data_IF_119387990644
#
_entry.id   IF_119387990644
#
_cell.length_a   1.000
_cell.length_b   1.000
_cell.length_c   1.000
_cell.angle_alpha   90.00
_cell.angle_beta   90.00
_cell.angle_gamma   90.00
#
_symmetry.space_group_name_H-M   'P 1'
#
loop_
_entity.id
_entity.type
_entity.pdbx_description
1 polymer ?
#
# COMPACT_ATOMS: atom_id res chain seq x y z
N UNK A 1 10.61 5.50 -13.20
CA UNK A 1 9.66 5.95 -13.62
C UNK A 1 8.54 4.84 -14.48
N UNK A 2 8.72 3.97 -15.19
CA UNK A 2 8.44 3.06 -16.10
C UNK A 2 6.97 2.26 -15.19
N UNK A 3 7.48 2.02 -13.88
CA UNK A 3 6.70 1.32 -12.77
C UNK A 3 5.68 1.66 -12.26
N UNK A 4 6.08 3.37 -11.89
CA UNK A 4 5.18 4.35 -11.11
C UNK A 4 4.08 4.54 -12.10
N UNK A 5 4.48 4.78 -13.34
CA UNK A 5 3.24 4.85 -14.17
C UNK A 5 2.15 3.74 -14.74
N UNK A 6 2.52 2.48 -14.59
CA UNK A 6 1.95 1.14 -14.67
C UNK A 6 1.00 1.38 -13.69
N UNK A 7 2.01 1.15 -12.15
CA UNK A 7 0.99 1.66 -10.79
C UNK A 7 0.06 2.67 -11.16
N UNK A 8 0.29 4.15 -11.67
CA UNK A 8 -1.23 4.57 -11.70
C UNK A 8 -1.89 4.33 -12.86
N UNK A 9 -1.70 3.51 -13.75
CA UNK A 9 -2.34 3.28 -14.50
C UNK A 9 -3.22 2.12 -14.24
N UNK A 10 -2.90 1.15 -13.18
CA UNK A 10 -3.68 -0.04 -12.02
C UNK A 10 -4.41 0.86 -11.35
N UNK A 11 -4.26 1.89 -10.86
CA UNK A 11 -5.15 2.41 -9.71
C UNK A 11 -6.41 3.61 -10.73
N UNK A 12 -5.88 3.87 -11.52
CA UNK A 12 -7.15 4.35 -12.76
C UNK A 12 -7.77 2.91 -12.71
N UNK A 13 -7.65 2.21 -13.43
CA UNK A 13 -8.31 0.98 -13.99
C UNK A 13 -8.80 0.32 -12.67
N UNK A 14 -8.72 0.26 -11.37
CA UNK A 14 -9.14 -0.02 -10.09
C UNK A 14 -10.12 0.53 -9.84
N UNK A 15 -10.35 2.14 -9.49
CA UNK A 15 -11.26 3.22 -9.56
C UNK A 15 -12.51 3.42 -10.49
N UNK A 16 -11.85 2.76 -11.88
CA UNK A 16 -13.26 2.76 -12.78
C UNK A 16 -14.00 1.40 -12.64
N UNK A 17 -13.15 0.17 -12.46
CA UNK A 17 -13.44 -1.16 -11.87
C UNK A 17 -14.92 -1.58 -10.97
N UNK A 18 -14.30 -0.61 -9.96
CA UNK A 18 -14.79 -0.89 -8.47
C UNK A 18 -16.11 0.36 -8.53
N UNK A 19 -16.29 1.30 -9.27
CA UNK A 19 -17.18 1.88 -9.45
C UNK A 19 -18.19 1.40 -9.82
N UNK A 20 -17.89 0.81 -11.50
CA UNK A 20 -18.76 0.06 -12.16
C UNK A 20 -19.10 -1.19 -10.84
N UNK A 21 -18.60 -2.09 -10.31
CA UNK A 21 -19.00 -3.17 -9.67
C UNK A 21 -20.05 -2.86 -8.12
N UNK A 22 -19.63 -1.26 -7.78
CA UNK A 22 -20.33 -1.02 -6.76
C UNK A 22 -21.96 -0.32 -7.33
N UNK A 23 -21.67 0.37 -8.44
CA UNK A 23 -22.86 0.73 -9.08
C UNK A 23 -24.24 -0.11 -9.25
N UNK A 24 -23.55 -1.77 -9.94
CA UNK A 24 -24.11 -2.82 -10.82
C UNK A 24 -24.54 -3.74 -9.50
N UNK A 25 -23.99 -3.86 -8.58
CA UNK A 25 -24.09 -5.05 -7.05
C UNK A 25 -24.68 -4.63 -6.35
N UNK A 26 -24.38 -3.17 -5.62
CA UNK A 26 -24.65 -2.34 -3.98
C UNK A 26 -25.51 -1.71 -4.33
N UNK A 27 -26.57 -1.67 -5.64
CA UNK A 27 -27.21 -0.47 -6.12
C UNK A 27 -28.81 -1.05 -5.31
N UNK A 28 -29.27 -0.72 -4.27
CA UNK A 28 -30.23 -1.02 -3.58
C UNK A 28 -31.70 0.08 -4.21
N UNK A 29 -32.42 -0.44 -4.54
CA UNK A 29 -34.25 0.29 -5.08
C UNK A 29 -34.05 1.45 -4.08
N UNK A 30 -34.30 0.57 -2.37
CA UNK A 30 -34.75 1.53 -1.46
C UNK A 30 -33.35 2.61 -1.12
N UNK A 31 -32.64 2.67 -1.12
CA UNK A 31 -31.63 3.21 -0.95
C UNK A 31 -30.42 3.54 -2.56
N UNK A 32 -31.01 4.45 -3.13
CA UNK A 32 -30.49 4.99 -4.00
C UNK A 32 -28.92 5.03 -3.84
N UNK A 33 -28.42 5.92 -3.21
CA UNK A 33 -27.18 6.71 -2.79
C UNK A 33 -26.07 5.46 -1.71
N UNK A 34 -26.76 4.70 -1.65
CA UNK A 34 -25.60 3.35 -0.85
C UNK A 34 -24.78 3.20 -1.46
N UNK A 35 -25.04 2.60 -2.90
CA UNK A 35 -23.62 2.20 -3.68
C UNK A 35 -22.62 3.04 -3.87
N UNK A 36 -23.09 4.67 -3.48
CA UNK A 36 -22.27 5.56 -3.67
C UNK A 36 -21.43 6.20 -2.57
N UNK A 37 -21.74 5.80 -1.55
CA UNK A 37 -21.12 5.92 -0.23
C UNK A 37 -19.92 4.44 -0.06
N UNK A 38 -20.55 3.29 -0.52
CA UNK A 38 -19.53 2.40 -0.75
C UNK A 38 -18.63 2.51 -1.68
N UNK A 39 -18.94 2.96 -2.68
CA UNK A 39 -17.69 3.35 -3.40
C UNK A 39 -17.09 4.38 -2.80
N UNK A 40 -17.44 5.44 -2.25
CA UNK A 40 -16.36 6.14 -1.47
C UNK A 40 -15.28 5.92 -0.64
N UNK A 41 -16.01 4.56 -0.03
CA UNK A 41 -14.76 3.72 0.98
C UNK A 41 -14.13 2.45 0.43
N UNK A 42 -14.07 1.96 -1.00
CA UNK A 42 -13.49 1.73 -1.98
C UNK A 42 -12.42 2.98 -2.33
N UNK A 43 -12.49 3.85 -2.54
CA UNK A 43 -11.91 5.23 -2.93
C UNK A 43 -10.44 5.27 -2.08
N UNK A 44 -10.88 5.43 -0.68
CA UNK A 44 -10.19 5.40 0.57
C UNK A 44 -8.86 4.61 0.65
N UNK A 45 -9.82 3.32 0.10
CA UNK A 45 -8.69 2.19 0.16
C UNK A 45 -7.49 2.14 -0.68
N UNK A 46 -7.91 2.74 -2.04
CA UNK A 46 -7.06 2.67 -3.17
C UNK A 46 -6.31 3.84 -2.68
N UNK A 47 -6.33 5.17 -2.23
CA UNK A 47 -5.95 6.04 -1.92
C UNK A 47 -4.66 5.61 -0.48
N UNK A 48 -5.31 4.85 0.36
CA UNK A 48 -4.10 4.13 1.06
C UNK A 48 -3.16 3.45 0.78
N UNK A 49 -3.66 2.85 -0.19
CA UNK A 49 -2.92 1.52 -1.10
C UNK A 49 -1.42 2.46 -1.60
N UNK A 50 -1.96 3.81 -2.24
CA UNK A 50 -1.17 5.13 -3.06
C UNK A 50 -0.26 5.43 -2.01
N UNK A 51 -0.77 5.93 -1.12
CA UNK A 51 0.33 6.19 0.46
C UNK A 51 1.06 5.11 0.91
N UNK A 52 0.70 3.88 1.52
CA UNK A 52 1.79 3.18 1.80
C UNK A 52 2.86 2.86 0.77
N UNK A 53 2.61 2.68 -1.16
CA UNK A 53 3.25 2.70 -1.88
C UNK A 53 4.43 4.29 -1.29
N UNK A 54 3.83 5.19 -1.51
CA UNK A 54 3.97 6.63 -1.61
C UNK A 54 5.50 7.09 -0.32
N UNK A 55 4.66 6.25 1.21
CA UNK A 55 5.51 6.36 2.47
C UNK A 55 6.81 5.75 2.77
N UNK A 56 6.63 4.04 1.67
CA UNK A 56 7.73 3.21 2.03
C UNK A 56 8.58 3.81 1.05
N UNK A 57 8.13 4.53 -0.16
CA UNK A 57 8.90 4.85 -1.14
C UNK A 57 9.98 6.32 -0.48
N UNK A 58 9.84 6.97 -0.07
CA UNK A 58 10.09 7.96 0.86
C UNK A 58 11.39 7.71 1.85
N UNK A 59 11.09 6.75 2.52
CA UNK A 59 11.99 6.14 3.58
C UNK A 59 12.95 5.19 3.08
N UNK A 60 12.92 4.86 2.00
CA UNK A 60 14.06 3.66 1.10
C UNK A 60 14.54 4.04 -0.05
N UNK A 61 13.83 5.13 -1.28
CA UNK A 61 14.40 5.54 -2.29
C UNK A 61 15.62 6.61 -1.72
N UNK A 62 16.36 5.93 -2.58
CA UNK A 62 17.79 6.88 -2.30
C UNK A 62 17.94 8.48 -2.52
N UNK A 63 17.15 8.47 -3.45
CA UNK A 63 16.59 10.10 -3.87
C UNK A 63 16.12 11.08 -2.74
N UNK A 64 15.47 10.09 -1.92
CA UNK A 64 15.13 10.69 -0.50
C UNK A 64 15.45 11.02 0.92
N UNK A 65 15.52 12.32 1.49
CA UNK A 65 16.04 12.39 3.08
C UNK A 65 16.66 11.28 3.48
N UNK A 66 15.76 10.55 4.49
CA UNK A 66 16.08 9.57 5.00
C UNK A 66 17.35 8.45 4.69
N UNK A 67 17.08 8.05 3.67
CA UNK A 67 18.13 7.01 3.00
C UNK A 67 19.44 8.20 2.74
N UNK A 68 19.47 9.21 1.80
CA UNK A 68 20.44 10.46 2.09
C UNK A 68 21.28 10.62 3.64
N UNK A 69 20.44 10.74 4.62
CA UNK A 69 21.29 10.99 5.90
C UNK A 69 21.74 10.06 7.12
N UNK A 70 21.29 8.69 6.25
CA UNK A 70 21.94 7.40 6.57
C UNK A 70 23.40 6.89 6.07
N UNK A 71 23.37 7.06 5.21
CA UNK A 71 24.67 7.47 3.89
C UNK A 71 25.95 8.83 3.98
N UNK A 72 25.20 9.67 4.88
CA UNK A 72 26.02 10.47 5.64
C UNK A 72 26.23 9.98 6.71
N UNK A 73 26.00 9.92 7.40
CA UNK A 73 26.08 8.70 8.61
C UNK A 73 27.17 8.08 8.60
N UNK A 74 27.38 7.37 7.53
CA UNK A 74 27.94 6.69 7.17
C UNK A 74 29.87 7.25 7.19
N UNK A 75 30.54 8.39 6.89
CA UNK A 75 31.10 9.19 6.88
C UNK A 75 31.63 9.51 8.05
N UNK A 76 30.59 8.75 9.80
CA UNK A 76 30.85 9.02 10.96
C UNK A 76 31.51 7.66 11.94
N UNK A 77 30.96 6.87 10.52
CA UNK A 77 31.66 5.01 11.12
C UNK A 77 30.69 4.64 11.23
N UNK A 78 30.86 3.23 11.44
CA UNK A 78 29.65 2.36 11.28
C UNK A 78 28.90 1.99 12.52
N UNK A 79 28.89 2.26 13.74
CA UNK A 79 28.14 2.67 14.56
C UNK A 79 27.15 3.88 14.56
N UNK A 80 27.26 5.15 13.97
CA UNK A 80 26.45 6.76 14.05
C UNK A 80 25.61 5.83 12.60
N UNK A 81 26.24 5.14 11.67
CA UNK A 81 25.17 4.39 10.33
C UNK A 81 24.23 3.69 10.70
N UNK A 82 24.19 2.73 11.86
CA UNK A 82 23.50 1.77 12.22
C UNK A 82 22.21 2.64 13.25
N UNK A 83 22.86 3.75 13.99
CA UNK A 83 22.07 4.10 15.05
C UNK A 83 20.75 5.02 13.63
N UNK A 84 21.73 5.77 13.08
CA UNK A 84 20.92 7.02 12.45
C UNK A 84 19.92 5.98 11.00
N UNK A 85 20.42 4.55 10.86
CA UNK A 85 19.00 3.32 10.21
C UNK A 85 18.38 2.85 10.96
N UNK A 86 18.34 2.51 12.48
CA UNK A 86 17.37 2.69 13.42
C UNK A 86 16.14 3.35 13.87
N UNK A 87 16.67 4.59 13.86
CA UNK A 87 16.33 5.56 14.02
C UNK A 87 14.95 6.15 13.14
N UNK A 88 15.46 5.90 11.41
CA UNK A 88 14.74 6.37 10.20
C UNK A 88 13.42 4.74 10.03
N UNK A 89 13.92 3.63 10.91
CA UNK A 89 13.34 2.70 10.57
C UNK A 89 12.50 2.73 11.71
N UNK A 90 12.55 3.38 12.71
CA UNK A 90 11.17 3.70 13.89
C UNK A 90 10.46 4.35 13.47
N UNK A 91 10.89 5.75 12.87
CA UNK A 91 10.10 6.74 12.36
C UNK A 91 9.23 6.68 11.17
N UNK A 92 9.72 5.69 10.47
CA UNK A 92 8.82 5.16 9.11
C UNK A 92 7.70 4.63 9.61
N UNK A 93 7.39 4.12 10.63
CA UNK A 93 5.88 3.49 11.16
C UNK A 93 4.99 4.76 11.48
N UNK A 94 5.54 5.48 11.95
CA UNK A 94 4.31 6.65 12.39
C UNK A 94 3.40 6.84 11.41
N UNK A 95 3.92 7.05 10.22
CA UNK A 95 2.84 7.59 8.92
C UNK A 95 1.94 6.52 8.58
N UNK A 96 2.14 5.15 8.57
CA UNK A 96 1.39 4.36 8.15
C UNK A 96 0.46 3.75 9.09
N UNK A 97 0.69 4.09 10.36
CA UNK A 97 -0.40 3.64 11.53
C UNK A 97 -0.98 4.75 11.06
N UNK A 98 -1.11 6.27 11.46
CA UNK A 98 -1.91 7.15 11.14
C UNK A 98 -2.75 7.12 9.73
N UNK A 99 -2.27 6.67 8.67
CA UNK A 99 -3.17 6.28 7.25
C UNK A 99 -4.29 5.01 7.66
N UNK A 100 -3.15 4.20 8.33
CA UNK A 100 -4.53 3.33 8.77
C UNK A 100 -5.40 3.84 9.46
N UNK A 101 -5.16 3.79 10.51
CA UNK A 101 -6.53 4.67 11.59
C UNK A 101 -7.54 5.78 10.99
N UNK A 102 -6.87 7.15 10.12
CA UNK A 102 -7.15 7.59 9.56
C UNK A 102 -8.94 6.86 8.46
N UNK A 103 -8.13 6.06 7.23
CA UNK A 103 -9.01 5.24 6.42
C UNK A 103 -10.17 4.59 7.59
N UNK A 104 -9.86 3.39 8.75
CA UNK A 104 -10.75 3.23 9.39
C UNK A 104 -11.89 3.71 9.59
N UNK A 105 -11.43 4.82 10.30
CA UNK A 105 -12.41 6.01 11.09
C UNK A 105 -13.62 6.52 9.94
N UNK A 106 -12.87 7.10 8.48
CA UNK A 106 -13.47 7.43 7.36
C UNK A 106 -14.20 6.56 6.74
N UNK A 107 -13.84 4.94 6.53
CA UNK A 107 -14.48 4.24 6.04
C UNK A 107 -15.97 3.94 6.58
N UNK A 108 -15.49 3.43 7.96
CA UNK A 108 -16.43 3.59 8.57
C UNK A 108 -17.96 4.12 8.96
N UNK A 109 -17.71 5.56 8.92
CA UNK A 109 -18.83 6.71 9.02
C UNK A 109 -19.71 6.79 7.59
N UNK A 110 -18.59 6.70 6.61
CA UNK A 110 -19.23 6.63 5.16
C UNK A 110 -19.98 5.67 5.22
N UNK A 111 -19.69 4.62 5.63
CA UNK A 111 -20.54 3.06 5.65
C UNK A 111 -21.67 3.04 6.51
N UNK A 112 -21.71 3.94 7.79
CA UNK A 112 -23.27 4.31 8.07
C UNK A 112 -23.66 5.14 7.74
N UNK A 113 -23.38 6.57 6.74
CA UNK A 113 -24.04 7.28 6.39
C UNK A 113 -24.74 6.57 4.92
N UNK A 114 -24.32 5.38 4.65
CA UNK A 114 -24.94 4.59 3.80
C UNK A 114 -26.74 4.45 3.91
N UNK A 115 -26.75 4.42 4.96
CA UNK A 115 -28.08 4.39 5.70
C UNK A 115 -29.15 2.56 5.55
N UNK A 116 -27.93 1.79 5.16
CA UNK A 116 -28.39 0.67 6.15
C UNK A 116 -28.68 0.21 7.05
N UNK A 117 -29.45 0.15 7.21
CA UNK A 117 -30.05 -0.49 8.90
C UNK A 117 -30.57 -2.00 8.92
N UNK A 118 -30.66 -2.60 10.38
CA UNK A 118 -30.93 -3.86 10.25
C UNK A 118 -32.28 -3.76 10.65
N UNK A 119 -32.67 -4.97 11.10
CA UNK A 119 -34.40 -5.19 11.73
C UNK A 119 -34.65 -4.10 12.73
N UNK A 120 -33.67 -3.96 13.32
CA UNK A 120 -33.92 -3.23 14.71
C UNK A 120 -33.88 -1.70 14.58
N UNK A 121 -33.14 -1.14 13.21
CA UNK A 121 -32.89 -0.03 12.92
C UNK A 121 -32.05 0.79 13.19
N UNK A 122 -31.07 -0.50 13.59
CA UNK A 122 -29.33 0.20 14.30
C UNK A 122 -28.38 0.13 12.63
N UNK A 123 -27.67 1.17 13.22
CA UNK A 123 -27.01 1.44 11.03
C UNK A 123 -25.55 0.51 11.14
N UNK A 124 -25.90 -0.78 10.39
CA UNK A 124 -24.86 -1.65 10.48
C UNK A 124 -23.69 -1.44 9.18
N UNK A 125 -24.06 -0.32 8.03
CA UNK A 125 -23.26 -0.30 7.55
C UNK A 125 -21.68 0.16 7.62
N UNK A 126 -21.36 0.12 8.30
CA UNK A 126 -20.07 0.53 8.80
C UNK A 126 -19.11 0.11 9.27
N UNK A 127 -19.00 -1.11 9.81
CA UNK A 127 -18.08 -2.63 9.24
C UNK A 127 -17.53 -2.92 7.87
N UNK A 128 -18.83 -2.61 7.26
CA UNK A 128 -18.94 -3.52 5.73
C UNK A 128 -18.16 -2.13 5.55
N UNK A 129 -18.85 -1.09 5.38
CA UNK A 129 -17.25 -0.17 5.10
C UNK A 129 -16.25 0.00 5.05
N UNK A 130 -15.71 -0.10 6.29
CA UNK A 130 -14.18 -0.50 6.41
C UNK A 130 -13.50 -2.15 5.51
N UNK A 131 -14.48 -3.11 5.34
CA UNK A 131 -14.52 -3.97 4.33
C UNK A 131 -14.16 -3.79 2.91
N UNK A 132 -14.88 -2.95 2.50
CA UNK A 132 -14.97 -2.30 1.03
C UNK A 132 -13.88 -1.53 1.06
N UNK A 133 -13.17 -1.02 1.98
CA UNK A 133 -11.50 0.05 1.73
C UNK A 133 -10.80 -0.92 1.84
N UNK A 134 -10.99 -1.98 2.97
CA UNK A 134 -9.85 -3.38 2.61
C UNK A 134 -9.84 -3.96 1.29
N UNK A 135 -10.96 -3.84 0.34
CA UNK A 135 -10.65 -4.58 -0.46
C UNK A 135 -10.24 -3.47 -1.72
N UNK A 136 -11.15 -2.62 -1.79
CA UNK A 136 -10.21 -1.54 -2.38
C UNK A 136 -8.67 -1.28 -2.38
N UNK A 137 -8.01 -1.37 -1.58
CA UNK A 137 -6.93 -1.25 -0.79
C UNK A 137 -5.95 -2.41 -1.94
N UNK A 138 -6.78 -3.95 -1.42
CA UNK A 138 -6.56 -4.76 -2.48
C UNK A 138 -6.57 -4.60 -3.93
N UNK A 139 -7.07 -3.98 -4.45
CA UNK A 139 -7.54 -3.61 -6.01
C UNK A 139 -6.37 -3.41 -6.61
N UNK A 140 -5.63 -2.90 -6.39
CA UNK A 140 -4.11 -2.42 -7.03
C UNK A 140 -2.92 -3.33 -6.21
N UNK A 141 -3.12 -4.62 -5.59
CA UNK A 141 -1.76 -5.56 -4.81
C UNK A 141 -1.33 -6.02 -5.63
N UNK A 142 -2.18 -6.97 -6.91
CA UNK A 142 -1.51 -7.81 -7.94
C UNK A 142 -0.41 -6.84 -8.40
N UNK A 143 -0.67 -5.62 -9.20
CA UNK A 143 0.52 -4.74 -9.74
C UNK A 143 1.53 -4.44 -8.86
N UNK A 144 1.58 -4.51 -7.16
CA UNK A 144 2.48 -4.26 -6.06
C UNK A 144 3.09 -5.37 -5.93
N UNK A 145 2.64 -6.56 -5.93
CA UNK A 145 3.37 -7.92 -5.68
C UNK A 145 4.09 -8.03 -7.60
N UNK A 146 3.51 -8.22 -8.34
CA UNK A 146 4.05 -8.30 -9.67
C UNK A 146 5.57 -7.38 -10.00
N UNK A 147 5.56 -6.58 -9.52
CA UNK A 147 6.84 -5.69 -8.89
C UNK A 147 7.74 -5.82 -8.41
N UNK A 148 7.40 -6.67 -7.15
CA UNK A 148 8.60 -7.05 -6.34
C UNK A 148 9.22 -8.54 -6.93
N UNK A 149 8.74 -8.94 -7.93
CA UNK A 149 9.24 -9.93 -8.70
C UNK A 149 10.41 -9.24 -9.74
N UNK A 150 10.39 -8.33 -9.99
CA UNK A 150 11.29 -7.69 -10.57
C UNK A 150 12.63 -7.64 -9.49
N UNK A 151 12.99 -7.13 -8.31
CA UNK A 151 13.91 -7.25 -7.57
C UNK A 151 15.05 -8.18 -7.93
N UNK A 152 14.37 -9.32 -7.52
CA UNK A 152 15.47 -10.73 -7.30
C UNK A 152 15.73 -10.96 -8.65
N UNK A 153 15.04 -10.50 -9.74
CA UNK A 153 15.41 -10.87 -11.34
C UNK A 153 16.81 -9.78 -11.93
N UNK A 154 16.67 -8.46 -11.17
CA UNK A 154 17.48 -7.56 -11.30
C UNK A 154 18.87 -8.02 -10.27
N UNK A 155 18.92 -8.15 -9.45
CA UNK A 155 19.60 -8.58 -8.30
C UNK A 155 20.76 -9.82 -8.99
N UNK A 156 20.28 -11.05 -9.59
CA UNK A 156 20.78 -11.97 -9.97
C UNK A 156 21.11 -11.86 -11.08
N UNK A 157 20.56 -10.76 -11.98
CA UNK A 157 21.12 -10.34 -13.68
C UNK A 157 22.66 -9.60 -13.38
N UNK A 158 22.68 -9.11 -11.79
CA UNK A 158 24.04 -7.90 -11.34
C UNK A 158 25.50 -8.95 -11.32
N UNK A 159 24.55 -10.22 -10.32
CA UNK A 159 25.47 -11.28 -9.56
C UNK A 159 26.19 -11.75 -11.01
N UNK A 160 25.09 -12.19 -11.95
CA UNK A 160 25.93 -12.95 -13.11
C UNK A 160 26.82 -12.04 -14.05
N UNK A 161 26.37 -10.71 -14.33
CA UNK A 161 27.44 -9.37 -14.50
C UNK A 161 28.86 -9.60 -14.38
N UNK A 162 28.69 -9.61 -12.67
CA UNK A 162 30.04 -9.63 -11.97
C UNK A 162 30.72 -11.04 -11.72
N UNK A 163 30.32 -12.11 -11.91
CA UNK A 163 30.46 -13.39 -12.11
C UNK A 163 31.20 -13.76 -13.11
N UNK A 164 30.70 -13.14 -14.36
CA UNK A 164 30.78 -13.24 -15.58
C UNK A 164 32.12 -12.63 -16.59
N UNK A 165 32.75 -11.46 -15.74
CA UNK A 165 33.22 -10.48 -15.81
C UNK A 165 32.99 -9.37 -16.85
N UNK A 166 31.95 -9.37 -17.24
CA UNK A 166 31.19 -8.27 -18.27
C UNK A 166 32.10 -6.78 -17.86
N UNK A 167 31.88 -6.17 -18.99
CA UNK A 167 32.31 -4.95 -19.27
C UNK A 167 31.32 -4.21 -17.80
N UNK A 168 31.79 -3.38 -17.39
CA UNK A 168 31.44 -2.44 -16.05
C UNK A 168 30.64 -1.22 -16.57
N UNK A 169 30.09 -1.30 -18.17
CA UNK A 169 28.81 -0.44 -18.44
C UNK A 169 27.71 -1.28 -18.27
N UNK A 170 27.92 -2.43 -17.98
CA UNK A 170 26.58 -3.86 -18.34
C UNK A 170 26.38 -3.65 -16.52
N UNK A 171 27.09 -3.37 -15.40
CA UNK A 171 27.27 -3.15 -14.33
C UNK A 171 26.47 -2.08 -13.92
N UNK A 172 26.79 -1.13 -14.14
CA UNK A 172 25.94 0.41 -14.16
C UNK A 172 25.07 -0.01 -14.44
N UNK A 173 24.25 -0.30 -15.11
CA UNK A 173 22.90 -0.23 -15.75
C UNK A 173 22.50 -1.35 -14.56
N UNK A 174 22.67 -2.50 -14.30
CA UNK A 174 22.34 -3.60 -13.42
C UNK A 174 22.09 -3.27 -11.89
N UNK A 175 23.01 -2.55 -11.40
CA UNK A 175 23.21 -2.11 -10.08
C UNK A 175 21.72 -0.99 -10.20
N UNK A 176 21.67 -0.38 -11.74
CA UNK A 176 20.88 0.70 -10.93
C UNK A 176 19.46 0.17 -11.04
N UNK A 177 19.54 -0.88 -11.45
CA UNK A 177 17.99 -1.82 -11.67
C UNK A 177 17.57 -2.94 -10.59
N UNK A 178 18.71 -2.87 -9.79
CA UNK A 178 18.73 -3.64 -8.07
C UNK A 178 18.50 -2.42 -7.37
N UNK A 179 18.97 -1.24 -7.54
CA UNK A 179 18.65 -0.11 -6.71
C UNK A 179 17.09 0.21 -6.88
N UNK A 180 16.35 -0.10 -7.86
CA UNK A 180 15.04 -0.11 -8.17
C UNK A 180 14.56 -1.29 -7.89
N UNK A 181 15.07 -2.35 -7.77
CA UNK A 181 14.30 -3.57 -6.95
C UNK A 181 14.59 -3.54 -5.64
N UNK A 182 15.27 -2.93 -5.05
CA UNK A 182 15.19 -2.91 -3.23
C UNK A 182 14.06 -1.89 -2.68
N UNK A 183 13.82 -0.90 -3.62
CA UNK A 183 12.90 0.15 -3.32
C UNK A 183 11.31 -0.76 -3.30
N UNK A 184 11.14 -1.49 -4.91
CA UNK A 184 10.08 -2.10 -4.75
C UNK A 184 9.70 -3.32 -3.75
N UNK A 185 10.77 -4.13 -3.58
CA UNK A 185 10.84 -5.07 -2.65
C UNK A 185 10.33 -4.63 -1.09
N UNK A 186 10.75 -3.38 -0.60
CA UNK A 186 10.33 -2.42 0.18
C UNK A 186 8.54 -2.21 0.54
N UNK A 187 8.29 -1.43 -0.61
CA UNK A 187 7.34 -1.39 -0.89
C UNK A 187 6.13 -2.80 -0.57
N UNK A 188 6.72 -3.81 -1.55
CA UNK A 188 5.51 -4.63 -1.22
C UNK A 188 5.54 -5.53 0.15
N UNK A 189 6.40 -5.15 0.89
CA UNK A 189 6.78 -5.61 2.44
C UNK A 189 5.77 -4.58 3.45
N UNK A 190 6.00 -3.37 2.73
CA UNK A 190 4.90 -2.71 3.34
C UNK A 190 3.65 -2.47 3.30
N UNK A 191 3.20 -2.77 2.03
CA UNK A 191 1.98 -3.40 1.58
C UNK A 191 1.14 -4.19 2.13
N UNK A 192 2.22 -5.32 2.33
CA UNK A 192 1.70 -6.76 2.90
C UNK A 192 1.47 -6.58 4.41
N UNK A 193 2.43 -6.03 5.17
CA UNK A 193 2.13 -5.18 6.42
C UNK A 193 0.53 -4.58 6.66
N UNK A 194 0.99 -3.10 5.66
CA UNK A 194 -0.96 -2.71 6.46
C UNK A 194 -2.07 -3.41 5.40
N UNK A 195 -2.29 -3.82 4.73
CA UNK A 195 -3.27 -5.02 3.95
C UNK A 195 -3.36 -5.77 5.35
N UNK A 196 -2.57 -6.73 5.55
CA UNK A 196 -2.78 -7.58 6.94
C UNK A 196 -3.01 -6.81 8.06
N UNK A 197 -2.79 -5.89 8.26
CA UNK A 197 -3.68 -5.27 9.36
C UNK A 197 -4.95 -4.39 9.44
N UNK A 198 -5.32 -3.66 7.78
CA UNK A 198 -6.82 -3.67 7.85
C UNK A 198 -7.56 -5.07 8.37
N UNK A 199 -7.45 -6.16 6.93
CA UNK A 199 -7.43 -7.41 7.11
C UNK A 199 -7.67 -7.97 8.58
N UNK A 200 -6.97 -7.86 9.17
CA UNK A 200 -6.93 -8.21 11.25
C UNK A 200 -8.05 -7.79 12.03
N UNK A 201 -8.03 -6.20 11.66
CA UNK A 201 -8.97 -5.26 12.03
C UNK A 201 -10.80 -5.81 11.57
N UNK A 202 -11.10 -6.53 10.23
CA UNK A 202 -11.64 -6.67 9.87
C UNK A 202 -12.35 -8.52 10.44
N UNK A 203 -11.33 -9.02 10.60
CA UNK A 203 -11.80 -10.44 11.15
C UNK A 203 -11.82 -10.55 13.12
N UNK A 204 -10.90 -9.36 13.78
CA UNK A 204 -11.63 -9.06 15.16
C UNK A 204 -12.70 -8.28 15.31
N UNK A 205 -13.34 -7.85 14.45
CA UNK A 205 -14.31 -7.01 13.98
C UNK A 205 -15.74 -8.36 13.83
N UNK A 206 -15.74 -9.07 13.14
CA UNK A 206 -16.45 -9.81 12.55
C UNK A 206 -16.65 -10.93 13.98
N UNK A 207 -15.25 -11.52 14.15
CA UNK A 207 -15.50 -12.41 15.26
C UNK A 207 -16.18 -12.15 16.61
N UNK A 208 -15.82 -10.52 17.00
CA UNK A 208 -16.62 -10.06 18.06
C UNK A 208 -18.45 -9.91 17.57
N UNK A 209 -18.73 -10.01 16.34
CA UNK A 209 -20.13 -9.75 16.08
C UNK A 209 -20.77 -11.28 16.22
N UNK A 210 -20.22 -12.40 15.24
CA UNK A 210 -20.70 -13.11 15.75
C UNK A 210 -20.68 -14.00 16.99
N UNK A 211 -19.59 -13.79 18.12
CA UNK A 211 -19.90 -14.53 19.49
C UNK A 211 -20.57 -13.69 20.67
#
# INVERSE_FOLDING_TARGET
NVLKRGYYVSLVLALLGLFWICRNFLFIPTLPNAYLYFYLCSVVGVVVSFLFVAITQYYTDYNFGPVQSIASSSQMGHATNIITGLSVGLESTGLPVLVISVAIIVSFYLGEASGIQDAQGNLIGGLYGTAIATMGMFASGVYVLSMSGFGPIADNAGGIVEMSEQDSAVRDITDMLDAVGNVTKANTKGYSVGSASLACFLLFSAYLDEV
#
